data_IF_280031891848
#
_entry.id   IF_280031891848
#
_cell.length_a   1.000
_cell.length_b   1.000
_cell.length_c   1.000
_cell.angle_alpha   90.00
_cell.angle_beta   90.00
_cell.angle_gamma   90.00
#
_symmetry.space_group_name_H-M   'P 1'
#
loop_
_entity.id
_entity.type
_entity.pdbx_description
1 polymer ?
#
# COMPACT_ATOMS: atom_id res chain seq x y z
N UNK A 1 22.76 -8.50 3.76
CA UNK A 1 22.11 -7.27 4.97
C UNK A 1 21.52 -6.08 4.19
N UNK A 2 20.34 -5.92 3.29
CA UNK A 2 19.78 -4.78 3.23
C UNK A 2 19.53 -3.71 3.91
N UNK A 3 20.15 -2.43 3.66
CA UNK A 3 19.76 -1.21 4.66
C UNK A 3 19.46 -0.58 4.26
N UNK A 4 18.25 0.14 4.71
CA UNK A 4 17.37 1.09 4.16
C UNK A 4 18.12 2.17 4.56
N UNK A 5 18.64 3.04 3.95
CA UNK A 5 19.52 4.11 4.85
C UNK A 5 18.98 5.61 4.40
N UNK A 6 18.16 5.37 3.38
CA UNK A 6 17.35 6.40 2.38
C UNK A 6 15.98 6.77 2.85
N UNK A 7 15.70 6.46 4.23
CA UNK A 7 14.56 6.89 4.64
C UNK A 7 14.43 7.94 5.65
N UNK A 8 14.16 9.03 6.22
CA UNK A 8 14.41 10.68 6.56
C UNK A 8 12.93 10.73 7.79
N UNK A 9 12.34 9.44 7.45
CA UNK A 9 10.87 9.58 8.53
C UNK A 9 10.80 8.26 9.11
N UNK A 10 10.25 8.20 10.03
CA UNK A 10 9.76 7.23 11.02
C UNK A 10 8.86 6.22 9.73
N UNK A 11 9.50 4.93 10.11
CA UNK A 11 8.69 3.74 10.00
C UNK A 11 7.22 3.43 10.41
N UNK A 12 5.91 3.62 9.61
CA UNK A 12 4.94 3.27 10.28
C UNK A 12 4.45 1.30 10.31
N UNK A 13 4.76 1.31 9.14
CA UNK A 13 4.53 -0.40 8.32
C UNK A 13 5.66 -0.84 7.92
N UNK A 14 5.60 -1.98 8.10
CA UNK A 14 6.61 -3.11 7.27
C UNK A 14 5.82 -4.58 6.85
N UNK A 15 6.11 -4.82 5.70
CA UNK A 15 4.85 -5.80 5.24
C UNK A 15 5.58 -6.96 4.64
N UNK A 16 6.35 -7.98 4.74
CA UNK A 16 7.18 -8.87 3.41
C UNK A 16 5.48 -9.35 2.64
N UNK A 17 5.63 -9.35 1.41
CA UNK A 17 4.93 -10.22 0.08
C UNK A 17 4.52 -11.70 1.18
N UNK A 18 3.31 -12.06 1.22
CA UNK A 18 2.82 -13.27 1.90
C UNK A 18 3.12 -14.27 1.15
N UNK A 19 3.52 -14.56 0.00
CA UNK A 19 4.31 -15.47 -0.92
C UNK A 19 5.77 -15.40 -1.44
N UNK A 20 5.89 -14.23 -1.12
CA UNK A 20 7.28 -13.99 -1.88
C UNK A 20 8.60 -13.43 -0.81
N UNK A 21 9.14 -13.82 -0.01
CA UNK A 21 9.74 -13.23 1.30
C UNK A 21 11.07 -12.30 0.61
N UNK A 22 11.65 -12.45 -0.37
CA UNK A 22 12.37 -11.67 -1.30
C UNK A 22 11.75 -10.01 -1.64
N UNK A 23 10.79 -9.85 -1.56
CA UNK A 23 9.52 -8.36 -1.61
C UNK A 23 9.44 -8.10 -0.06
N UNK A 24 9.65 -6.59 -0.17
CA UNK A 24 8.98 -6.04 1.10
C UNK A 24 8.47 -4.83 0.60
N UNK A 25 7.21 -4.43 1.87
CA UNK A 25 6.47 -3.42 1.29
C UNK A 25 6.84 -2.62 2.33
N UNK A 26 7.37 -1.71 2.60
CA UNK A 26 7.56 -0.10 3.81
C UNK A 26 6.37 0.95 3.36
N UNK A 27 6.24 1.13 4.80
CA UNK A 27 5.15 2.72 4.82
C UNK A 27 5.70 3.47 5.72
N UNK A 28 6.30 4.72 5.31
CA UNK A 28 7.00 5.90 6.00
C UNK A 28 6.02 6.63 6.61
N UNK A 29 6.26 7.50 7.73
CA UNK A 29 5.47 8.42 7.94
C UNK A 29 4.84 9.61 7.14
N UNK A 30 6.04 9.91 6.50
CA UNK A 30 5.95 11.11 6.04
C UNK A 30 5.94 11.57 4.03
N UNK A 31 6.19 9.86 3.78
CA UNK A 31 6.35 9.59 2.02
C UNK A 31 5.83 8.56 1.56
N UNK A 32 5.58 8.43 0.44
CA UNK A 32 5.13 7.40 -0.11
C UNK A 32 5.37 5.51 0.07
N UNK A 33 4.86 4.68 0.06
CA UNK A 33 5.36 3.64 0.55
C UNK A 33 6.10 3.40 -0.96
N UNK A 34 7.00 2.03 -0.47
CA UNK A 34 8.09 1.58 -0.77
C UNK A 34 7.91 0.55 -0.49
N UNK A 35 8.08 -0.09 -2.19
CA UNK A 35 8.12 -1.99 -2.61
C UNK A 35 10.02 -2.05 -2.87
N UNK A 36 10.77 -2.90 -1.93
CA UNK A 36 11.93 -3.12 -1.59
C UNK A 36 11.94 -4.53 -2.92
N UNK A 37 12.54 -4.80 -3.85
CA UNK A 37 12.65 -6.24 -4.65
C UNK A 37 13.99 -6.96 -4.25
N UNK A 38 14.09 -8.24 -5.18
CA UNK A 38 14.77 -8.87 -4.21
C UNK A 38 16.34 -8.55 -4.33
N UNK A 39 16.62 -7.24 -5.58
CA UNK A 39 17.86 -6.94 -5.41
C UNK A 39 18.14 -5.86 -4.77
N UNK A 40 17.23 -5.64 -3.79
CA UNK A 40 17.14 -4.11 -3.19
C UNK A 40 17.10 -3.42 -4.13
N UNK A 41 16.27 -3.39 -5.01
CA UNK A 41 15.67 -2.20 -6.06
C UNK A 41 14.49 -1.21 -4.62
N UNK A 42 14.49 0.14 -4.85
CA UNK A 42 13.24 0.67 -4.07
C UNK A 42 12.41 1.38 -5.59
N UNK A 43 11.02 0.80 -5.62
CA UNK A 43 9.89 1.33 -5.94
C UNK A 43 9.23 2.30 -5.05
N UNK A 44 9.25 3.42 -5.73
CA UNK A 44 7.83 4.56 -4.95
C UNK A 44 6.56 3.59 -5.34
N UNK A 45 5.55 3.10 -4.45
CA UNK A 45 4.57 3.41 -5.02
C UNK A 45 2.98 4.41 -4.41
N UNK A 46 3.00 4.55 -5.14
CA UNK A 46 2.00 6.47 -5.04
C UNK A 46 0.58 6.31 -6.01
N UNK A 47 -0.23 6.84 -5.10
CA UNK A 47 -1.46 7.13 -6.20
C UNK A 47 -1.36 8.64 -6.94
N UNK A 48 -1.47 8.15 -8.35
CA UNK A 48 -1.43 9.16 -8.97
C UNK A 48 0.01 10.35 -8.38
N UNK A 49 -0.48 11.64 -8.53
CA UNK A 49 0.64 12.72 -8.00
C UNK A 49 0.35 13.26 -6.75
N UNK A 50 -0.38 12.49 -5.83
CA UNK A 50 -0.09 12.54 -4.52
C UNK A 50 1.11 12.20 -3.41
N UNK A 51 1.52 13.02 -2.85
CA UNK A 51 2.75 12.46 -2.22
C UNK A 51 2.79 12.12 -1.02
N UNK A 52 1.89 12.58 -0.51
CA UNK A 52 1.97 12.27 1.50
C UNK A 52 1.09 11.36 1.99
N UNK A 53 0.85 11.26 3.06
CA UNK A 53 -0.14 10.32 3.55
C UNK A 53 -0.40 9.46 3.24
N UNK A 54 -0.06 8.05 2.43
CA UNK A 54 -0.27 6.69 1.88
C UNK A 54 -0.13 5.63 2.97
N UNK A 55 -1.06 5.33 3.51
CA UNK A 55 -0.90 4.03 4.07
C UNK A 55 -1.36 2.56 3.01
N UNK A 56 -0.37 1.43 3.17
CA UNK A 56 -0.72 0.51 2.04
C UNK A 56 -0.74 -1.12 2.89
N UNK A 57 -0.78 -2.23 2.30
CA UNK A 57 -0.94 -3.42 2.23
C UNK A 57 -1.31 -4.18 0.95
N UNK A 58 -0.23 -5.50 1.17
CA UNK A 58 -0.52 -6.49 0.12
C UNK A 58 -2.34 -7.45 0.48
N UNK A 59 -2.51 -7.66 -0.88
CA UNK A 59 -3.97 -8.08 -0.54
C UNK A 59 -3.23 -9.65 0.24
N UNK A 60 -4.00 -10.84 0.48
CA UNK A 60 -4.07 -12.44 0.98
C UNK A 60 -2.74 -12.96 0.22
N UNK A 61 -2.98 -12.85 -1.38
CA UNK A 61 -2.03 -13.43 -2.01
C UNK A 61 -0.74 -12.92 -2.87
N UNK A 62 -0.56 -11.75 -2.36
CA UNK A 62 0.23 -10.36 -2.93
C UNK A 62 0.46 -10.61 -4.46
N UNK A 63 -1.32 -10.70 -4.88
CA UNK A 63 -1.50 -10.16 -6.42
C UNK A 63 -1.76 -8.84 -6.57
N UNK A 64 -1.80 -8.12 -5.79
CA UNK A 64 -2.57 -6.92 -5.41
C UNK A 64 -1.66 -6.09 -4.35
N UNK A 65 -1.38 -4.77 -4.50
CA UNK A 65 -0.93 -3.71 -3.34
C UNK A 65 -2.15 -2.91 -3.37
N UNK A 66 -2.59 -2.89 -2.14
CA UNK A 66 -3.90 -1.89 -1.70
C UNK A 66 -3.14 -0.82 -1.38
N UNK A 67 -3.95 0.81 -1.53
CA UNK A 67 -3.63 1.75 -1.15
C UNK A 67 -4.91 2.62 -0.71
N UNK A 68 -4.80 3.47 0.46
CA UNK A 68 -5.37 4.37 0.68
C UNK A 68 -4.85 5.60 1.36
N UNK A 69 -5.21 6.33 0.81
CA UNK A 69 -5.02 8.18 1.67
C UNK A 69 -5.56 9.10 2.86
N UNK A 70 -5.12 10.03 2.90
CA UNK A 70 -5.93 10.44 3.79
C UNK A 70 -7.27 11.64 3.82
N UNK A 71 -7.76 10.90 2.20
CA UNK A 71 -8.78 11.90 1.45
C UNK A 71 -10.16 10.71 1.65
N UNK A 72 -9.87 9.57 1.82
CA UNK A 72 -10.65 8.35 1.82
C UNK A 72 -10.56 7.36 0.46
N UNK A 73 -9.59 7.91 -0.37
CA UNK A 73 -9.56 7.15 -1.95
C UNK A 73 -8.50 6.17 -1.58
N UNK A 74 -9.36 4.95 -2.13
CA UNK A 74 -8.67 3.49 -2.08
C UNK A 74 -8.36 3.12 -3.30
N UNK A 75 -7.27 2.62 -3.88
CA UNK A 75 -6.60 2.26 -5.05
C UNK A 75 -6.12 0.99 -4.98
N UNK A 76 -6.27 -0.06 -6.00
CA UNK A 76 -5.93 -1.11 -6.16
C UNK A 76 -5.19 -1.40 -7.19
N UNK A 77 -3.79 -1.66 -6.63
CA UNK A 77 -2.38 -1.56 -7.79
C UNK A 77 -1.91 -3.03 -8.12
N UNK A 78 -1.74 -3.96 -9.23
CA UNK A 78 -0.87 -4.99 -9.41
C UNK A 78 0.12 -5.17 -9.28
N UNK A 79 0.74 -6.63 -8.61
CA UNK A 79 2.00 -6.36 -8.36
C UNK A 79 2.73 -7.31 -9.35
N UNK A 80 3.92 -7.25 -9.66
CA UNK A 80 4.45 -6.27 -9.65
C UNK A 80 4.69 -5.28 -10.17
N UNK A 81 3.85 -5.08 -11.32
CA UNK A 81 3.86 -3.96 -12.04
C UNK A 81 3.06 -2.55 -12.01
N UNK A 82 2.74 -2.67 -10.49
CA UNK A 82 2.24 -0.98 -10.18
C UNK A 82 1.18 -0.70 -11.19
N UNK A 83 -0.12 -1.60 -12.23
CA UNK A 83 -0.66 -1.12 -12.91
C UNK A 83 -2.14 -0.97 -12.07
N UNK A 84 -2.28 0.15 -11.68
CA UNK A 84 -4.02 0.66 -11.50
C UNK A 84 -5.17 -0.03 -12.04
N UNK A 85 -5.55 -1.14 -11.34
CA UNK A 85 -6.68 -1.55 -11.78
C UNK A 85 -8.33 -1.57 -11.05
N UNK A 86 -7.97 -0.70 -9.93
CA UNK A 86 -9.30 -0.39 -9.36
C UNK A 86 -9.20 1.01 -8.68
N UNK A 87 -10.16 1.79 -8.06
CA UNK A 87 -10.01 3.02 -7.32
C UNK A 87 -11.41 3.20 -6.99
N UNK A 88 -12.17 3.86 -5.68
CA UNK A 88 -12.76 4.06 -5.39
C UNK A 88 -12.72 4.83 -3.93
N UNK A 89 -14.01 6.09 -3.33
CA UNK A 89 -13.56 6.58 -2.56
C UNK A 89 -14.90 6.12 -1.32
N UNK A 90 -14.12 6.44 -0.04
CA UNK A 90 -15.09 6.08 0.78
C UNK A 90 -15.21 7.36 1.44
N UNK A 91 -17.00 7.54 1.14
CA UNK A 91 -17.39 8.70 1.68
C UNK A 91 -18.28 8.48 3.49
N UNK A 92 -18.45 9.25 4.26
CA UNK A 92 -19.23 9.08 5.27
C UNK A 92 -20.43 9.95 4.91
N UNK A 93 -21.86 9.57 5.25
CA UNK A 93 -23.24 10.08 5.04
C UNK A 93 -23.48 11.75 4.98
N UNK A 94 -22.28 12.50 5.74
CA UNK A 94 -22.40 13.51 5.12
C UNK A 94 -21.44 14.45 3.92
N UNK A 95 -21.31 13.96 3.16
CA UNK A 95 -19.88 14.20 1.98
C UNK A 95 -18.72 14.80 2.47
N UNK A 96 -18.61 14.40 3.25
CA UNK A 96 -17.08 14.90 4.23
C UNK A 96 -15.94 13.21 3.89
N UNK A 97 -14.77 13.93 3.70
CA UNK A 97 -13.90 12.87 2.98
C UNK A 97 -13.56 11.88 4.75
N UNK A 98 -13.25 10.98 4.68
CA UNK A 98 -12.72 10.12 5.39
C UNK A 98 -11.37 9.59 5.44
N UNK A 99 -10.54 9.93 6.41
CA UNK A 99 -9.01 9.78 6.59
C UNK A 99 -8.93 8.25 6.97
N UNK A 100 -8.32 7.84 5.60
CA UNK A 100 -7.92 6.12 5.92
C UNK A 100 -6.72 5.81 6.94
N UNK A 101 -6.47 5.26 7.88
CA UNK A 101 -5.48 4.85 8.94
C UNK A 101 -4.61 3.89 9.10
N UNK A 102 -5.47 2.70 8.65
CA UNK A 102 -5.13 1.18 8.57
C UNK A 102 -5.92 0.39 7.77
N UNK A 103 -5.45 -0.30 6.76
CA UNK A 103 -6.01 -1.57 6.13
C UNK A 103 -5.41 -2.66 6.20
N UNK A 104 -6.39 -3.89 6.66
CA UNK A 104 -6.01 -4.90 7.42
C UNK A 104 -6.68 -6.13 6.70
N UNK A 105 -5.91 -7.45 6.43
CA UNK A 105 -6.58 -8.19 5.04
C UNK A 105 -6.51 -9.81 6.00
N UNK A 106 -7.60 -10.43 5.93
CA UNK A 106 -7.53 -11.45 6.87
C UNK A 106 -7.32 -12.51 6.27
N UNK A 107 -6.44 -14.04 7.17
CA UNK A 107 -5.78 -14.49 6.62
C UNK A 107 -6.86 -15.88 5.48
N UNK A 108 -7.74 -15.76 6.41
CA UNK A 108 -8.50 -16.70 5.88
C UNK A 108 -10.25 -16.16 5.42
N UNK A 109 -11.26 -17.13 4.72
CA UNK A 109 -12.70 -16.45 4.70
C UNK A 109 -12.66 -15.77 2.64
N UNK A 110 -13.53 -16.05 2.55
CA UNK A 110 -13.67 -15.62 1.25
C UNK A 110 -14.43 -14.29 1.11
N UNK A 111 -13.18 -13.23 1.06
CA UNK A 111 -13.15 -11.70 0.75
C UNK A 111 -12.46 -11.92 -0.78
N UNK A 112 -13.81 -11.39 -1.83
CA UNK A 112 -13.27 -10.24 -2.74
C UNK A 112 -13.65 -9.14 -2.66
N UNK A 113 -12.88 -8.39 -3.17
CA UNK A 113 -12.92 -7.20 -3.96
C UNK A 113 -13.61 -7.63 -5.08
N UNK A 114 -15.07 -7.56 -5.12
CA UNK A 114 -15.05 -7.55 -6.64
C UNK A 114 -14.88 -6.06 -7.38
N UNK A 115 -13.45 -6.41 -7.96
CA UNK A 115 -12.77 -5.27 -8.70
C UNK A 115 -13.58 -5.53 -10.41
#
# INVERSE_FOLDING_TARGET
RTRISCLKSPILKVQFHPRKSSYLLICPMKHPPILIDNNGKNTIVTIDDEPNDIISTFDRKGEHIILGNSRGLMVVKTFPDLKTISSFRITTGTNTNTVLRHIEIPRRGKYKLNL
#
